data_IF_639546596160
#
_entry.id   IF_639546596160
#
_cell.length_a   1.000
_cell.length_b   1.000
_cell.length_c   1.000
_cell.angle_alpha   90.00
_cell.angle_beta   90.00
_cell.angle_gamma   90.00
#
_symmetry.space_group_name_H-M   'P 1'
#
loop_
_entity.id
_entity.type
_entity.pdbx_description
1 polymer ?
#
# COMPACT_ATOMS: atom_id res chain seq x y z
N UNK A 1 2.70 1.00 9.12
CA UNK A 1 1.42 1.99 8.75
C UNK A 1 1.83 3.48 9.63
N UNK A 2 1.69 3.29 10.62
CA UNK A 2 2.08 4.77 11.17
C UNK A 2 3.35 5.53 10.29
N UNK A 3 4.46 5.38 10.59
CA UNK A 3 5.62 5.81 9.23
C UNK A 3 5.17 6.24 7.98
N UNK A 4 4.20 5.43 7.53
CA UNK A 4 3.41 4.94 5.55
C UNK A 4 2.75 6.74 6.05
N UNK A 5 1.91 7.04 6.62
CA UNK A 5 0.96 7.48 6.63
C UNK A 5 1.53 8.98 7.10
N UNK A 6 2.62 9.17 8.30
CA UNK A 6 3.06 10.39 8.58
C UNK A 6 3.85 10.67 7.27
N UNK A 7 4.51 10.05 6.83
CA UNK A 7 5.30 10.61 5.43
C UNK A 7 4.48 10.66 4.45
N UNK A 8 3.44 10.25 4.07
CA UNK A 8 2.16 10.22 2.73
C UNK A 8 1.83 12.19 3.44
N UNK A 9 1.63 12.42 4.32
CA UNK A 9 1.28 14.00 4.88
C UNK A 9 2.48 14.91 3.82
N UNK A 10 3.22 14.51 3.57
CA UNK A 10 4.03 15.47 2.91
C UNK A 10 4.93 15.15 1.52
N UNK A 11 3.40 14.77 0.68
CA UNK A 11 3.83 14.05 -0.49
C UNK A 11 2.85 14.87 -1.00
N UNK A 12 2.36 15.30 -2.66
CA UNK A 12 1.94 15.62 -3.34
C UNK A 12 0.47 14.62 -3.48
N UNK A 13 0.38 13.49 -2.88
CA UNK A 13 -0.85 12.19 -3.35
C UNK A 13 -2.59 12.96 -3.38
N UNK A 14 -2.78 12.90 -4.11
CA UNK A 14 -3.64 13.21 -5.07
C UNK A 14 -4.95 12.67 -4.32
N UNK A 15 -4.99 11.72 -3.77
CA UNK A 15 -5.96 10.74 -3.30
C UNK A 15 -5.99 10.64 -1.57
N UNK A 16 -6.64 10.62 -0.74
CA UNK A 16 -6.96 10.02 0.41
C UNK A 16 -6.39 8.77 0.99
N UNK A 17 -5.75 8.83 2.38
CA UNK A 17 -5.12 7.80 3.19
C UNK A 17 -5.67 7.65 4.29
N UNK A 18 -5.67 6.67 4.76
CA UNK A 18 -5.96 6.61 6.32
C UNK A 18 -4.79 6.96 7.06
N UNK A 19 -4.97 7.86 7.95
CA UNK A 19 -4.11 7.95 9.42
C UNK A 19 -4.15 7.34 10.60
N UNK A 20 -2.97 6.72 10.26
CA UNK A 20 -2.46 5.78 12.06
C UNK A 20 -1.97 6.56 13.05
N UNK A 21 -2.15 6.27 14.21
CA UNK A 21 -1.63 6.36 15.28
C UNK A 21 -0.66 5.02 16.33
N UNK A 22 0.19 5.47 16.90
CA UNK A 22 0.87 4.42 17.23
C UNK A 22 -0.27 3.56 18.91
N UNK A 23 -1.30 2.81 18.94
CA UNK A 23 -1.47 2.18 19.86
C UNK A 23 -1.08 1.22 21.07
N UNK A 24 -1.50 0.80 21.95
CA UNK A 24 -0.91 0.07 23.04
C UNK A 24 -2.27 -0.70 23.71
N UNK A 25 -2.56 -1.74 23.19
CA UNK A 25 -3.75 -2.93 23.58
C UNK A 25 -3.58 -3.95 24.40
N UNK A 26 -4.39 -3.82 25.30
CA UNK A 26 -4.32 -4.68 26.50
C UNK A 26 -5.58 -5.64 25.79
N UNK A 27 -4.89 -7.03 25.58
CA UNK A 27 -6.02 -8.24 25.10
C UNK A 27 -5.40 -9.33 26.15
N UNK A 28 -6.51 -10.23 26.96
CA UNK A 28 -5.92 -10.92 27.53
C UNK A 28 -4.94 -11.19 28.85
N UNK A 29 -4.72 -10.09 29.57
CA UNK A 29 -3.76 -9.49 29.97
C UNK A 29 -2.42 -9.41 29.89
N UNK A 30 -2.13 -9.20 28.38
CA UNK A 30 -0.76 -8.89 27.84
C UNK A 30 -0.84 -7.39 27.10
N UNK A 31 0.01 -7.09 26.70
CA UNK A 31 0.26 -5.43 26.58
C UNK A 31 0.46 -5.94 24.42
N UNK A 32 0.01 -5.48 23.55
CA UNK A 32 0.92 -5.45 22.39
C UNK A 32 0.90 -3.68 21.75
N UNK A 33 1.88 -4.07 20.90
CA UNK A 33 1.80 -2.51 20.45
C UNK A 33 1.19 -2.82 18.90
N UNK A 34 0.56 -1.72 18.75
CA UNK A 34 -0.16 -1.80 17.48
C UNK A 34 -0.32 -0.66 16.85
N UNK A 35 -1.21 -0.18 15.97
CA UNK A 35 -1.64 1.18 15.46
C UNK A 35 -3.08 1.34 15.30
N UNK A 36 -3.96 2.03 15.58
CA UNK A 36 -5.36 2.50 15.31
C UNK A 36 -5.56 3.86 14.57
N UNK A 37 -6.76 3.93 13.58
CA UNK A 37 -6.67 4.89 12.96
C UNK A 37 -8.28 5.10 13.43
N UNK A 38 -8.97 5.91 12.86
CA UNK A 38 -10.67 6.23 12.36
C UNK A 38 -11.09 5.47 11.93
N UNK A 39 -12.51 5.07 11.86
CA UNK A 39 -12.86 4.55 10.77
C UNK A 39 -13.49 5.14 9.56
N UNK A 40 -13.22 5.05 8.51
CA UNK A 40 -13.05 6.33 7.24
C UNK A 40 -14.25 5.69 6.64
N UNK A 41 -15.16 4.85 6.77
CA UNK A 41 -16.84 4.42 6.59
C UNK A 41 -17.49 5.36 7.03
N UNK A 42 -18.35 6.00 6.36
CA UNK A 42 -19.84 6.67 6.75
C UNK A 42 -21.00 5.47 6.85
N UNK A 43 -21.90 5.86 7.45
CA UNK A 43 -23.09 5.21 7.38
C UNK A 43 -23.70 5.25 6.02
N UNK A 44 -24.14 3.67 5.78
CA UNK A 44 -24.89 2.98 4.56
C UNK A 44 -23.50 2.85 3.62
N UNK A 45 -22.28 3.06 3.83
CA UNK A 45 -20.93 2.96 2.90
C UNK A 45 -19.81 1.18 3.40
N UNK A 46 -19.46 0.31 2.36
CA UNK A 46 -19.34 -0.76 2.86
C UNK A 46 -18.10 -0.15 1.76
N UNK A 47 -17.12 -1.19 2.44
CA UNK A 47 -15.86 -1.17 2.07
C UNK A 47 -15.84 -2.52 1.56
N UNK A 48 -15.76 -2.51 -0.50
CA UNK A 48 -15.50 -3.81 -1.19
C UNK A 48 -13.96 -3.89 -1.68
N UNK A 49 -13.51 -5.09 -1.74
CA UNK A 49 -12.32 -5.30 -1.74
C UNK A 49 -12.45 -5.79 -3.30
N UNK A 50 -11.26 -5.53 -4.28
CA UNK A 50 -11.62 -6.12 -5.85
C UNK A 50 -11.56 -7.17 -6.39
N UNK A 51 -11.07 -8.08 -5.46
CA UNK A 51 -11.34 -9.47 -5.30
C UNK A 51 -13.02 -10.50 -5.21
N UNK A 52 -12.98 -9.33 -4.30
CA UNK A 52 -14.82 -9.85 -4.13
C UNK A 52 -15.96 -8.93 -5.53
N UNK A 53 -15.54 -7.69 -5.58
CA UNK A 53 -15.99 -6.92 -6.84
C UNK A 53 -16.29 -7.75 -7.97
N UNK A 54 -14.97 -7.81 -8.38
CA UNK A 54 -15.06 -9.08 -9.47
C UNK A 54 -15.60 -9.94 -9.27
N UNK A 55 -15.46 -10.95 -8.66
CA UNK A 55 -16.30 -12.17 -8.48
C UNK A 55 -17.45 -12.52 -8.54
N UNK A 56 -17.85 -11.27 -7.78
CA UNK A 56 -19.54 -10.94 -7.84
C UNK A 56 -20.51 -11.08 -9.46
N UNK A 57 -19.38 -9.98 -10.08
CA UNK A 57 -19.60 -9.35 -11.02
C UNK A 57 -19.22 -10.76 -12.72
N UNK A 58 -18.42 -11.23 -12.08
CA UNK A 58 -17.85 -12.64 -13.30
C UNK A 58 -18.08 -13.65 -13.02
N UNK A 59 -18.41 -13.95 -11.88
CA UNK A 59 -18.32 -15.68 -10.88
C UNK A 59 -16.70 -16.21 -11.09
N UNK A 60 -15.82 -15.46 -11.18
CA UNK A 60 -14.00 -15.60 -11.22
C UNK A 60 -13.72 -14.88 -10.50
N UNK A 61 -12.32 -15.53 -10.56
CA UNK A 61 -11.37 -15.30 -9.14
C UNK A 61 -10.40 -13.60 -9.78
N UNK A 62 -10.45 -12.87 -9.45
CA UNK A 62 -9.62 -11.48 -10.44
C UNK A 62 -8.04 -12.10 -10.09
N UNK A 63 -7.09 -12.51 -9.29
CA UNK A 63 -5.73 -12.72 -9.15
C UNK A 63 -5.79 -13.71 -9.98
N UNK A 64 -6.78 -14.93 -10.12
CA UNK A 64 -6.22 -15.85 -11.34
C UNK A 64 -6.73 -15.34 -12.89
N UNK A 65 -7.42 -14.52 -12.96
CA UNK A 65 -7.65 -13.64 -14.21
C UNK A 65 -6.69 -12.90 -14.65
N UNK A 66 -6.07 -11.96 -13.58
CA UNK A 66 -4.67 -11.63 -14.43
C UNK A 66 -3.52 -12.08 -14.48
N UNK A 67 -3.43 -13.20 -13.66
CA UNK A 67 -2.16 -14.34 -14.05
C UNK A 67 -2.64 -15.26 -16.06
N UNK A 68 -3.64 -14.70 -16.45
CA UNK A 68 -3.93 -15.54 -17.85
C UNK A 68 -3.17 -14.40 -18.55
N UNK A 69 -2.55 -12.85 -18.22
CA UNK A 69 -1.66 -12.15 -19.08
C UNK A 69 -0.54 -12.20 -18.90
N UNK A 70 0.47 -12.09 -20.52
CA UNK A 70 1.86 -12.42 -19.66
C UNK A 70 2.39 -10.92 -19.52
N UNK A 71 2.03 -10.20 -20.24
CA UNK A 71 2.43 -8.94 -20.03
C UNK A 71 1.86 -8.06 -18.75
N UNK A 72 2.76 -7.12 -17.61
CA UNK A 72 2.26 -6.16 -16.83
C UNK A 72 1.00 -5.39 -17.35
N UNK A 73 1.64 -4.74 -18.02
CA UNK A 73 0.91 -3.43 -18.61
C UNK A 73 -0.43 -3.77 -19.01
N UNK A 74 -0.76 -5.39 -19.63
CA UNK A 74 -2.28 -6.01 -19.81
C UNK A 74 -2.79 -5.99 -18.77
N UNK A 75 -1.86 -6.89 -17.46
CA UNK A 75 -2.70 -7.26 -16.33
C UNK A 75 -3.21 -6.30 -15.83
N UNK A 76 -2.58 -4.63 -15.59
CA UNK A 76 -3.12 -3.33 -15.15
C UNK A 76 -3.79 -2.94 -16.18
N UNK A 77 -3.79 -2.88 -17.14
CA UNK A 77 -5.26 -2.24 -18.17
C UNK A 77 -6.41 -2.54 -17.99
N UNK A 78 -6.39 -4.24 -18.35
CA UNK A 78 -7.41 -4.76 -17.69
C UNK A 78 -8.25 -4.74 -16.26
N UNK A 79 -7.41 -4.23 -15.27
CA UNK A 79 -7.91 -5.03 -13.82
C UNK A 79 -8.85 -3.50 -13.96
N UNK A 80 -7.83 -2.49 -14.52
CA UNK A 80 -8.57 -0.84 -14.37
C UNK A 80 -9.92 -1.00 -15.28
N UNK A 81 -9.51 -1.30 -16.53
CA UNK A 81 -10.71 -1.57 -17.30
C UNK A 81 -12.34 -1.96 -16.43
N UNK A 82 -11.87 -3.35 -15.65
CA UNK A 82 -12.95 -4.35 -15.72
C UNK A 82 -13.49 -3.03 -13.99
N UNK A 83 -12.98 -2.58 -13.61
CA UNK A 83 -13.27 -1.53 -12.07
C UNK A 83 -14.05 -0.70 -12.66
N UNK A 84 -13.67 0.31 -13.80
CA UNK A 84 -14.22 1.46 -14.51
C UNK A 84 -15.55 1.37 -14.96
N UNK A 85 -15.47 0.01 -15.32
CA UNK A 85 -16.91 -0.55 -16.08
C UNK A 85 -18.01 -0.79 -14.94
N UNK A 86 -17.47 -1.62 -14.02
CA UNK A 86 -18.34 -1.90 -12.91
C UNK A 86 -18.73 -0.75 -12.37
N UNK A 87 -17.83 0.20 -12.02
CA UNK A 87 -17.95 1.13 -10.51
C UNK A 87 -18.46 2.10 -11.06
N UNK A 88 -17.78 2.72 -12.21
CA UNK A 88 -18.13 4.19 -12.73
C UNK A 88 -17.54 4.81 -12.72
N UNK A 89 -16.38 4.75 -11.92
CA UNK A 89 -15.53 5.46 -11.46
C UNK A 89 -14.12 6.06 -12.87
N UNK A 90 -13.99 7.27 -12.98
CA UNK A 90 -13.29 7.21 -14.47
C UNK A 90 -11.54 8.01 -14.00
N UNK A 91 -11.59 7.61 -12.71
CA UNK A 91 -9.86 8.07 -12.45
C UNK A 91 -9.24 6.54 -11.72
N UNK A 92 -9.49 5.90 -11.91
CA UNK A 92 -9.25 4.58 -11.24
C UNK A 92 -7.61 4.18 -11.78
N UNK A 93 -7.48 4.46 -13.27
CA UNK A 93 -6.13 4.21 -13.70
C UNK A 93 -5.23 4.68 -12.54
N UNK A 94 -5.82 6.13 -12.43
CA UNK A 94 -4.06 7.22 -11.50
C UNK A 94 -4.28 6.32 -9.98
N UNK A 95 -5.60 6.46 -9.56
CA UNK A 95 -5.34 5.85 -8.15
C UNK A 95 -4.90 4.84 -7.61
N UNK A 96 -4.58 3.85 -8.77
CA UNK A 96 -3.62 2.39 -8.88
C UNK A 96 -2.60 2.78 -8.71
N UNK A 97 -2.06 3.73 -9.75
CA UNK A 97 -0.67 4.10 -10.14
C UNK A 97 -0.13 4.65 -8.88
N UNK A 98 -0.76 5.87 -8.54
CA UNK A 98 -0.47 6.40 -6.77
C UNK A 98 -0.51 5.52 -5.79
N UNK A 99 -1.41 4.51 -5.85
CA UNK A 99 -1.41 3.25 -4.62
C UNK A 99 0.37 2.42 -4.97
N UNK A 100 0.50 2.03 -6.09
CA UNK A 100 1.96 1.30 -6.94
C UNK A 100 3.20 2.17 -6.26
N UNK A 101 3.35 3.43 -6.71
CA UNK A 101 3.98 4.58 -6.37
C UNK A 101 4.12 4.53 -4.59
N UNK A 102 3.41 4.37 -3.71
CA UNK A 102 3.63 4.54 -2.31
C UNK A 102 4.02 2.80 -1.80
N UNK A 103 3.50 1.58 -2.72
CA UNK A 103 4.24 0.12 -2.48
C UNK A 103 5.30 0.21 -2.64
N UNK A 104 5.81 0.76 -4.18
CA UNK A 104 7.49 0.50 -4.35
C UNK A 104 8.12 1.86 -3.61
N UNK A 105 7.90 2.67 -3.11
CA UNK A 105 8.53 3.38 -2.16
C UNK A 105 8.79 2.89 -1.03
N UNK A 106 7.55 2.57 -0.06
CA UNK A 106 7.52 1.62 1.07
C UNK A 106 7.75 0.11 1.35
N UNK A 107 7.93 -0.08 -0.24
CA UNK A 107 8.33 -2.24 -0.15
C UNK A 107 7.19 -2.47 0.48
N UNK A 108 6.08 -2.12 0.19
CA UNK A 108 4.90 -2.82 0.44
C UNK A 108 4.40 -4.09 0.32
N UNK A 109 4.79 -5.33 0.27
CA UNK A 109 4.83 -6.80 -0.24
C UNK A 109 3.30 -7.37 -0.25
N UNK A 110 2.69 -6.94 0.53
CA UNK A 110 1.13 -7.59 0.75
C UNK A 110 0.07 -6.52 0.03
N UNK A 111 0.04 -6.08 -1.00
CA UNK A 111 -0.57 -5.30 -2.37
C UNK A 111 -1.36 -6.28 -2.68
N UNK A 112 -1.83 -7.73 -2.61
CA UNK A 112 -2.67 -8.14 -3.19
C UNK A 112 -4.17 -7.44 -3.74
N UNK A 113 -5.08 -8.76 -4.38
CA UNK A 113 -6.28 -7.90 -4.79
C UNK A 113 -7.85 -7.57 -3.78
N UNK A 114 -6.98 -8.14 -2.39
CA UNK A 114 -7.47 -8.09 -1.73
C UNK A 114 -7.77 -6.88 -0.75
N UNK A 115 -6.74 -5.91 -0.98
CA UNK A 115 -6.45 -5.01 -0.23
C UNK A 115 -6.15 -3.25 -0.54
N UNK A 116 -7.20 -4.20 -2.24
CA UNK A 116 -7.26 -3.24 -2.87
C UNK A 116 -8.84 -2.97 -3.25
N UNK A 117 -9.56 -1.53 -2.76
CA UNK A 117 -11.22 -1.98 -2.62
C UNK A 117 -11.57 -0.64 -3.29
N UNK A 118 -12.76 -0.39 -3.26
CA UNK A 118 -14.07 0.90 -3.58
C UNK A 118 -15.25 0.64 -2.48
N UNK A 119 -15.30 2.02 -2.07
CA UNK A 119 -16.51 2.14 -0.99
C UNK A 119 -17.67 1.95 -2.03
N UNK A 120 -18.39 1.15 -1.71
CA UNK A 120 -20.11 1.27 -2.17
C UNK A 120 -20.61 1.93 -0.99
N UNK A 121 -21.52 2.56 -1.91
CA UNK A 121 -22.92 3.65 -0.64
C UNK A 121 -24.20 3.05 -1.20
N UNK A 122 -24.81 2.10 0.07
CA UNK A 122 -26.13 1.40 -0.36
C UNK A 122 -27.53 2.73 0.03
N UNK A 123 -27.42 3.47 -0.06
CA UNK A 123 -28.07 4.61 -0.20
C UNK A 123 -27.90 5.22 -1.52
N UNK A 124 -27.12 6.03 -1.97
CA UNK A 124 -27.18 6.45 -3.51
C UNK A 124 -26.66 4.95 -4.51
N UNK A 125 -26.54 4.31 -4.05
CA UNK A 125 -26.12 3.00 -4.98
C UNK A 125 -24.65 3.57 -5.69
N UNK A 126 -23.88 4.19 -5.68
CA UNK A 126 -22.73 4.81 -6.17
C UNK A 126 -21.69 4.14 -5.73
N UNK A 127 -20.55 4.08 -6.52
CA UNK A 127 -19.09 3.69 -5.93
C UNK A 127 -18.63 4.77 -5.71
N UNK A 128 -17.34 4.69 -5.01
CA UNK A 128 -16.57 6.10 -4.78
C UNK A 128 -15.13 5.08 -4.53
N UNK A 129 -13.67 5.59 -4.85
CA UNK A 129 -12.54 5.29 -4.25
C UNK A 129 -12.56 5.25 -2.83
N UNK A 130 -11.78 4.30 -2.50
CA UNK A 130 -11.28 4.09 -0.76
C UNK A 130 -10.41 4.80 -0.74
N UNK A 131 -9.89 5.15 0.69
CA UNK A 131 -8.29 6.27 0.96
C UNK A 131 -7.60 4.84 0.88
N UNK A 132 -6.25 5.09 0.54
CA UNK A 132 -5.34 4.05 0.90
C UNK A 132 -5.02 3.77 1.93
N UNK A 133 -5.21 2.48 2.28
CA UNK A 133 -4.81 1.63 3.94
C UNK A 133 -3.95 0.06 3.55
N UNK A 134 -3.81 -0.36 4.53
CA UNK A 134 -2.99 -1.74 4.66
C UNK A 134 -1.61 -1.52 4.59
N UNK A 135 -0.95 -0.64 5.06
CA UNK A 135 0.91 -0.74 4.54
C UNK A 135 1.25 -1.49 5.67
N UNK A 136 0.74 -2.23 6.51
CA UNK A 136 1.17 -3.16 7.68
C UNK A 136 2.15 -3.50 7.17
N UNK A 137 2.27 -4.26 5.73
CA UNK A 137 3.94 -5.14 5.63
C UNK A 137 4.75 -4.27 4.85
N UNK A 138 4.99 -2.38 5.21
CA UNK A 138 5.71 -2.32 4.48
C UNK A 138 7.43 -2.23 5.25
N UNK A 139 8.60 -1.54 4.62
CA UNK A 139 9.70 -1.36 5.04
C UNK A 139 10.02 -3.24 5.60
N UNK A 140 9.88 -4.44 5.41
CA UNK A 140 10.15 -5.44 5.70
C UNK A 140 9.91 -5.85 7.92
N UNK A 141 8.51 -5.69 7.62
CA UNK A 141 7.60 -5.85 8.72
C UNK A 141 7.88 -6.84 9.63
N UNK A 142 7.65 -7.72 8.48
CA UNK A 142 7.70 -9.09 9.22
C UNK A 142 8.70 -9.38 9.65
N UNK A 143 9.36 -9.13 11.11
CA UNK A 143 10.61 -9.50 11.77
C UNK A 143 10.80 -11.03 12.29
N UNK A 144 9.69 -11.02 12.81
CA UNK A 144 9.32 -12.68 13.06
C UNK A 144 9.84 -13.84 12.46
N UNK A 145 9.40 -14.03 10.34
CA UNK A 145 9.18 -14.68 10.08
C UNK A 145 10.11 -14.66 8.83
N UNK A 146 9.78 -13.19 8.07
CA UNK A 146 10.47 -13.25 6.68
C UNK A 146 12.01 -12.60 6.74
N UNK A 147 11.59 -11.40 7.62
CA UNK A 147 13.09 -10.43 7.83
C UNK A 147 13.61 -10.16 9.10
N UNK A 148 13.98 -11.40 9.15
CA UNK A 148 14.73 -11.45 10.95
C UNK A 148 15.58 -10.57 11.22
N UNK A 149 16.09 -9.76 12.17
CA UNK A 149 16.07 -8.75 12.43
C UNK A 149 18.05 -8.64 12.34
N UNK A 150 18.39 -9.92 12.48
CA UNK A 150 20.32 -10.00 11.94
C UNK A 150 20.67 -10.13 10.95
N UNK A 151 19.39 -10.45 9.86
CA UNK A 151 19.46 -10.24 8.34
C UNK A 151 19.79 -8.61 7.60
N UNK A 152 20.29 -8.76 6.87
CA UNK A 152 21.18 -7.44 6.27
C UNK A 152 19.88 -6.93 5.27
N UNK A 153 20.33 -5.60 4.48
CA UNK A 153 19.55 -4.94 3.98
C UNK A 153 19.45 -5.62 2.81
N UNK A 154 20.71 -5.70 2.17
CA UNK A 154 20.70 -6.97 1.12
C UNK A 154 19.87 -7.95 0.93
N UNK A 155 20.15 -8.50 1.89
CA UNK A 155 18.80 -9.89 2.10
C UNK A 155 17.28 -9.38 1.86
N UNK A 156 16.88 -8.44 2.75
CA UNK A 156 15.74 -8.37 2.26
C UNK A 156 15.71 -7.78 1.17
N UNK A 157 16.17 -7.11 0.49
CA UNK A 157 15.65 -6.72 -0.98
C UNK A 157 15.84 -7.59 -1.75
N UNK A 158 16.83 -8.86 -1.86
CA UNK A 158 16.69 -9.82 -2.40
C UNK A 158 15.45 -11.23 -2.40
N UNK A 159 15.02 -10.83 -1.19
CA UNK A 159 13.72 -11.73 -0.82
C UNK A 159 12.31 -11.16 -1.39
N UNK A 160 12.21 -9.62 -1.53
CA UNK A 160 10.95 -8.96 -1.13
C UNK A 160 10.50 -9.01 -2.27
N UNK A 161 9.01 -9.39 -2.69
CA UNK A 161 8.54 -9.30 -4.02
C UNK A 161 7.21 -8.51 -4.04
N UNK A 162 7.03 -7.41 -4.76
CA UNK A 162 5.75 -7.13 -4.79
C UNK A 162 4.40 -8.24 -5.70
N UNK A 163 3.49 -7.05 -4.92
CA UNK A 163 1.84 -8.08 -5.97
C UNK A 163 0.88 -6.61 -6.40
N UNK A 164 -0.06 -6.74 -6.96
CA UNK A 164 -0.39 -8.19 -7.71
C UNK A 164 0.39 -8.64 -9.00
N UNK A 165 0.72 -7.57 -9.50
CA UNK A 165 1.02 -7.74 -10.93
C UNK A 165 2.25 -7.89 -11.46
N UNK A 166 3.26 -8.21 -10.59
CA UNK A 166 4.14 -8.16 -11.10
C UNK A 166 5.31 -8.77 -9.56
N UNK A 167 6.65 -9.78 -9.34
CA UNK A 167 6.87 -10.33 -8.01
C UNK A 167 8.27 -8.63 -7.90
N UNK A 168 8.59 -7.82 -9.34
CA UNK A 168 9.19 -6.71 -9.03
C UNK A 168 8.93 -5.47 -9.12
N UNK A 169 9.08 -4.74 -8.39
CA UNK A 169 8.25 -3.21 -7.85
C UNK A 169 8.36 -2.28 -9.17
N UNK A 170 9.29 -1.78 -9.48
CA UNK A 170 9.60 -1.27 -10.73
C UNK A 170 9.38 -2.24 -12.01
N UNK A 171 9.08 -3.17 -12.15
CA UNK A 171 8.23 -3.15 -13.59
C UNK A 171 6.81 -3.05 -13.24
N UNK A 172 6.37 -3.48 -12.40
CA UNK A 172 4.62 -3.30 -12.12
C UNK A 172 4.72 -1.36 -12.27
N UNK A 173 5.46 -0.33 -11.15
CA UNK A 173 5.57 0.71 -11.31
C UNK A 173 5.62 1.54 -12.80
N UNK A 174 6.76 1.00 -13.07
CA UNK A 174 6.51 1.54 -14.36
C UNK A 174 5.49 1.55 -15.65
N UNK A 175 5.13 0.39 -15.74
CA UNK A 175 3.92 -0.25 -16.85
C UNK A 175 2.97 0.89 -15.98
N UNK A 176 2.88 0.91 -14.75
CA UNK A 176 1.33 2.00 -13.92
C UNK A 176 1.60 3.58 -14.57
N UNK A 177 2.86 4.07 -14.46
CA UNK A 177 3.47 5.32 -14.96
C UNK A 177 3.44 5.68 -16.63
N UNK A 178 4.02 4.71 -17.34
CA UNK A 178 3.68 4.62 -18.61
C UNK A 178 1.68 4.70 -19.21
N UNK A 179 1.04 3.97 -18.46
CA UNK A 179 -0.10 4.04 -18.25
C UNK A 179 -0.67 4.80 -18.21
N UNK A 180 -0.74 5.64 -17.42
CA UNK A 180 -1.85 6.67 -16.71
C UNK A 180 -0.36 7.62 -16.29
N UNK A 181 0.42 7.62 -16.04
CA UNK A 181 1.63 8.72 -15.61
C UNK A 181 2.39 8.49 -14.01
N UNK A 182 3.04 9.39 -13.58
CA UNK A 182 3.34 9.71 -12.04
C UNK A 182 1.94 10.84 -11.65
N UNK A 183 2.06 10.23 -10.18
CA UNK A 183 0.95 10.88 -9.44
C UNK A 183 1.12 11.38 -8.04
N UNK A 184 2.25 11.08 -7.83
CA UNK A 184 3.09 11.01 -6.48
C UNK A 184 4.44 11.96 -6.48
N UNK A 185 4.85 13.38 -5.86
CA UNK A 185 5.93 13.58 -5.31
C UNK A 185 6.12 13.86 -4.21
N UNK A 186 7.13 12.90 -3.34
CA UNK A 186 7.61 12.58 -2.24
C UNK A 186 8.34 14.24 -2.00
N UNK A 187 7.72 14.96 -0.90
CA UNK A 187 8.02 16.29 -0.60
C UNK A 187 8.95 16.10 0.86
N UNK A 188 9.00 15.28 1.36
CA UNK A 188 9.41 14.80 2.81
C UNK A 188 11.04 14.61 3.17
N UNK A 189 11.73 15.62 3.89
CA UNK A 189 13.35 15.54 3.43
C UNK A 189 13.73 13.96 4.38
N UNK A 190 15.00 13.87 4.26
CA UNK A 190 15.60 13.10 5.23
C UNK A 190 15.81 12.95 6.45
N UNK A 191 16.09 14.77 7.14
CA UNK A 191 15.73 15.40 7.85
C UNK A 191 14.12 14.63 9.16
N UNK A 192 13.17 14.53 7.69
CA UNK A 192 11.75 14.12 8.90
C UNK A 192 11.57 12.64 9.12
N UNK A 193 12.21 12.31 7.39
CA UNK A 193 12.32 10.87 8.25
C UNK A 193 13.37 10.44 9.75
N UNK A 194 13.82 11.50 9.69
CA UNK A 194 15.18 11.08 11.35
C UNK A 194 13.87 11.27 12.55
N UNK A 195 13.31 12.24 12.05
CA UNK A 195 12.78 12.89 13.31
C UNK A 195 11.21 12.00 13.01
N UNK A 196 11.12 11.13 12.68
CA UNK A 196 9.76 10.38 12.73
C UNK A 196 10.36 8.86 13.26
N UNK A 197 11.42 8.78 13.01
CA UNK A 197 12.21 7.11 13.73
C UNK A 197 12.63 7.69 15.13
N UNK A 198 12.93 8.62 15.06
CA UNK A 198 13.34 9.03 16.71
C UNK A 198 11.96 9.26 17.39
N UNK A 199 10.68 9.81 16.90
CA UNK A 199 9.46 9.77 17.77
C UNK A 199 9.40 8.37 18.29
N UNK A 200 9.61 7.30 17.44
CA UNK A 200 8.84 5.30 17.33
C UNK A 200 10.31 5.38 17.57
N UNK A 201 11.63 5.59 18.61
CA UNK A 201 12.66 4.66 18.84
C UNK A 201 12.19 4.10 20.37
N UNK A 202 11.80 4.17 21.11
CA UNK A 202 11.05 3.57 22.07
C UNK A 202 10.47 2.02 21.79
N UNK A 203 9.50 2.05 20.39
CA UNK A 203 8.82 1.18 20.46
C UNK A 203 9.56 -0.08 19.42
N UNK A 204 10.69 -0.10 18.96
CA UNK A 204 11.53 -0.96 17.83
C UNK A 204 12.68 -1.23 18.14
N UNK A 205 13.01 -2.27 18.16
CA UNK A 205 14.67 -2.62 18.41
C UNK A 205 15.18 -1.84 17.52
N UNK A 206 16.85 -1.11 18.12
CA UNK A 206 17.53 -0.05 17.14
C UNK A 206 17.92 -0.90 15.98
N UNK A 207 18.22 -1.66 15.50
CA UNK A 207 18.25 -2.70 14.47
C UNK A 207 17.22 -2.62 13.02
N UNK A 208 15.98 -2.51 13.57
CA UNK A 208 15.07 -2.49 13.12
C UNK A 208 14.47 -1.24 12.39
N UNK A 209 15.13 0.33 13.70
CA UNK A 209 15.06 1.19 12.98
C UNK A 209 16.14 1.93 12.03
N UNK A 210 17.14 1.38 12.30
CA UNK A 210 18.43 1.34 11.76
C UNK A 210 17.93 1.02 9.92
N UNK A 211 17.75 -0.27 9.69
CA UNK A 211 17.72 -1.11 8.23
C UNK A 211 16.52 -0.01 7.80
N UNK A 212 15.42 0.61 8.23
CA UNK A 212 14.04 1.50 7.64
C UNK A 212 14.64 2.74 7.79
N UNK A 213 15.90 3.11 8.10
CA UNK A 213 16.40 4.48 7.84
C UNK A 213 17.21 4.01 6.89
N UNK A 214 17.88 2.97 6.59
CA UNK A 214 18.51 2.92 5.55
C UNK A 214 17.91 2.01 3.93
N UNK A 215 16.76 1.80 4.14
CA UNK A 215 15.69 1.66 3.39
C UNK A 215 15.20 2.62 2.35
N UNK A 216 14.81 3.43 3.75
CA UNK A 216 13.91 5.09 2.65
C UNK A 216 15.42 5.92 2.88
N UNK A 217 16.74 6.28 2.74
CA UNK A 217 17.53 6.92 2.03
C UNK A 217 17.83 6.06 0.65
N UNK A 218 17.77 4.62 0.46
CA UNK A 218 17.93 4.17 -0.55
C UNK A 218 16.57 4.49 -1.58
N UNK A 219 15.42 4.39 -1.04
CA UNK A 219 14.59 5.11 -1.94
C UNK A 219 13.96 5.99 -2.46
N UNK A 220 14.96 7.19 -1.39
CA UNK A 220 15.07 8.81 -1.71
C UNK A 220 15.89 8.60 -2.72
N UNK A 221 16.74 8.16 -3.12
CA UNK A 221 17.59 8.32 -4.05
C UNK A 221 16.80 8.06 -5.49
N UNK A 222 15.89 6.82 -4.99
CA UNK A 222 15.70 6.17 -6.31
C UNK A 222 14.78 6.78 -7.30
N UNK A 223 13.68 7.29 -6.53
CA UNK A 223 12.45 7.97 -6.75
C UNK A 223 12.06 9.83 -6.27
N UNK A 224 13.27 10.20 -5.48
CA UNK A 224 13.27 12.05 -5.08
C UNK A 224 13.87 12.42 -5.94
#
# INVERSE_FOLDING_TARGET
EVLVSDLLQKSTCPFSFVEYEVAVIEYNGKIFQGCSSLDFLKANQVLIPLEKLYRRYTGESLAVKLSDFADVSERIQYLVTQVEEITKIDNFGAYLTAMLEIDAFFMNEDRHTNNIAVIYNEKTQKYELSPFFDQGLCMFADINQDYPIDQSLEYCLEKIEAKPFSSDFDIQLDAAEELYGVQIGFQFTFKDIQIYLQKNSENYPREVIRRVEQLLRRQMRKYG
#
